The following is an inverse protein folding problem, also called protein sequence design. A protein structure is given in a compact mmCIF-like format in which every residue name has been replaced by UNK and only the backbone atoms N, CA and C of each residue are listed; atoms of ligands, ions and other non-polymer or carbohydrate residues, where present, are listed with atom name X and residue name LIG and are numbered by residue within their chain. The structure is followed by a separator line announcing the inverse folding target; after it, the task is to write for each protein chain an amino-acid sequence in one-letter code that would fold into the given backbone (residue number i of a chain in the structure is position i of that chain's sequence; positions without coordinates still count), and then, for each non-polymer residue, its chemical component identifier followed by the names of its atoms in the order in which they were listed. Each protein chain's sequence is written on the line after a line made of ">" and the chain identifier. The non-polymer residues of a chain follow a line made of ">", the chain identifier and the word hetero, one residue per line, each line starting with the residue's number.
data_IF_085479464318
#
_entry.id   IF_085479464318
#
_cell.length_a   1.000
_cell.length_b   1.000
_cell.length_c   1.000
_cell.angle_alpha   90.00
_cell.angle_beta   90.00
_cell.angle_gamma   90.00
#
_symmetry.space_group_name_H-M   'P 1'
#
loop_
_entity.id
_entity.type
_entity.pdbx_description
1 polymer ?
#
# COMPACT_ATOMS: atom_id res chain seq x y z
N UNK A 1 18.75 -43.36 -19.52
CA UNK A 1 18.76 -43.94 -17.98
C UNK A 1 17.77 -42.73 -17.59
N UNK A 2 16.78 -42.67 -17.41
CA UNK A 2 15.68 -41.57 -16.68
C UNK A 2 14.94 -41.75 -15.67
N UNK A 3 15.53 -41.62 -14.43
CA UNK A 3 14.88 -42.16 -13.35
C UNK A 3 13.79 -41.69 -12.87
N UNK A 4 12.52 -42.14 -13.59
CA UNK A 4 11.22 -41.62 -12.74
C UNK A 4 11.16 -41.76 -11.13
N UNK A 5 11.56 -40.59 -10.67
CA UNK A 5 11.70 -40.59 -8.93
C UNK A 5 10.19 -40.14 -8.75
N UNK A 6 9.09 -40.37 -9.31
CA UNK A 6 7.69 -40.07 -9.08
C UNK A 6 7.05 -41.30 -8.31
N UNK A 7 7.07 -41.56 -6.92
CA UNK A 7 6.43 -42.27 -6.02
C UNK A 7 4.97 -42.04 -6.41
N UNK A 8 3.99 -42.79 -6.98
CA UNK A 8 2.74 -42.40 -6.79
C UNK A 8 2.20 -42.61 -5.61
N UNK A 9 1.78 -40.97 -5.27
CA UNK A 9 0.87 -41.23 -4.34
C UNK A 9 -0.78 -41.17 -4.16
N UNK A 10 -1.55 -42.24 -3.15
CA UNK A 10 -2.21 -42.50 -3.38
C UNK A 10 -3.52 -41.55 -3.09
N UNK A 11 -3.09 -40.07 -3.01
CA UNK A 11 -4.07 -38.84 -2.80
C UNK A 11 -3.77 -38.01 -4.12
N UNK A 12 -4.83 -37.30 -4.82
CA UNK A 12 -5.14 -36.82 -5.51
C UNK A 12 -4.11 -35.48 -5.16
N UNK A 13 -3.53 -34.94 -6.22
CA UNK A 13 -3.06 -33.53 -5.74
C UNK A 13 -3.60 -32.38 -5.30
N UNK A 14 -4.99 -32.44 -5.87
CA UNK A 14 -5.90 -31.11 -5.57
C UNK A 14 -6.46 -31.70 -4.17
N UNK A 15 -6.43 -32.51 -3.50
CA UNK A 15 -6.82 -32.99 -2.39
C UNK A 15 -5.97 -33.19 -0.87
N UNK A 16 -4.66 -32.73 -1.61
CA UNK A 16 -3.62 -32.95 -0.50
C UNK A 16 -3.45 -31.68 0.46
N UNK A 17 -4.21 -30.91 0.52
CA UNK A 17 -4.46 -29.47 1.01
C UNK A 17 -5.69 -29.59 2.03
N UNK A 18 -6.53 -30.26 1.51
CA UNK A 18 -7.80 -30.43 2.41
C UNK A 18 -7.21 -31.37 4.06
N UNK A 19 -6.22 -32.06 3.99
CA UNK A 19 -5.76 -32.15 5.21
C UNK A 19 -5.48 -31.10 6.59
N UNK A 20 -5.04 -29.90 6.05
CA UNK A 20 -4.79 -28.87 6.30
C UNK A 20 -6.19 -27.98 6.55
N UNK A 21 -6.94 -28.02 5.91
CA UNK A 21 -7.86 -27.30 6.51
C UNK A 21 -8.83 -28.16 7.08
N UNK A 22 -8.70 -29.14 7.75
CA UNK A 22 -9.73 -30.30 8.16
C UNK A 22 -8.96 -30.72 9.53
N UNK A 23 -7.59 -30.46 9.62
CA UNK A 23 -6.83 -30.48 10.89
C UNK A 23 -6.82 -29.16 11.66
N UNK A 24 -7.70 -27.85 11.00
CA UNK A 24 -7.63 -26.96 11.96
C UNK A 24 -8.49 -27.31 13.59
N UNK A 25 -7.75 -28.13 14.77
CA UNK A 25 -8.25 -27.93 15.85
C UNK A 25 -9.56 -26.46 16.28
N UNK A 26 -10.29 -27.13 16.06
CA UNK A 26 -11.61 -26.27 16.48
C UNK A 26 -11.57 -25.49 17.86
N UNK A 27 -10.78 -26.27 18.33
CA UNK A 27 -10.86 -25.99 19.89
C UNK A 27 -10.13 -24.74 20.20
N UNK A 28 -8.60 -25.08 19.28
CA UNK A 28 -7.50 -24.42 19.49
C UNK A 28 -7.93 -22.33 19.14
N UNK A 29 -9.00 -22.35 18.10
CA UNK A 29 -8.98 -21.85 17.09
C UNK A 29 -9.95 -20.70 17.86
N UNK A 30 -11.41 -21.46 18.14
CA UNK A 30 -11.99 -20.56 19.06
C UNK A 30 -11.78 -20.19 20.36
N UNK A 31 -10.99 -20.88 21.13
CA UNK A 31 -9.75 -19.90 22.45
C UNK A 31 -9.06 -18.97 22.00
N UNK A 32 -8.25 -18.96 20.70
CA UNK A 32 -7.57 -17.73 20.32
C UNK A 32 -8.43 -16.61 20.12
N UNK A 33 -9.61 -16.57 19.53
CA UNK A 33 -10.99 -15.91 19.40
C UNK A 33 -11.62 -15.02 20.41
N UNK A 34 -11.85 -15.50 21.49
CA UNK A 34 -12.32 -15.46 22.96
C UNK A 34 -10.80 -14.36 22.87
N UNK A 35 -9.79 -15.26 23.65
CA UNK A 35 -8.69 -14.37 23.85
C UNK A 35 -8.20 -13.20 23.28
N UNK A 36 -8.14 -12.88 22.31
CA UNK A 36 -8.53 -11.45 21.09
C UNK A 36 -9.67 -10.65 21.41
N UNK A 37 -10.93 -10.88 21.33
CA UNK A 37 -11.90 -10.69 21.93
C UNK A 37 -11.63 -9.40 23.52
N UNK A 38 -11.41 -10.31 24.35
CA UNK A 38 -11.23 -10.15 26.00
C UNK A 38 -10.43 -9.18 25.62
N UNK A 39 -9.01 -8.97 25.16
CA UNK A 39 -7.71 -7.89 25.04
C UNK A 39 -8.29 -6.55 24.71
N UNK A 40 -9.24 -6.87 22.88
CA UNK A 40 -9.43 -5.49 22.44
C UNK A 40 -10.75 -5.51 23.36
N UNK A 41 -11.98 -5.80 24.25
CA UNK A 41 -12.95 -5.15 24.90
C UNK A 41 -12.10 -4.59 26.34
N UNK A 42 -11.46 -5.03 26.63
CA UNK A 42 -10.12 -4.49 27.78
C UNK A 42 -9.54 -3.04 27.43
N UNK A 43 -9.03 -3.07 26.08
CA UNK A 43 -8.38 -1.71 25.89
C UNK A 43 -9.13 -1.23 25.67
N UNK A 44 -10.18 -1.32 24.57
CA UNK A 44 -11.72 -0.23 24.73
C UNK A 44 -12.21 0.35 25.67
N UNK A 45 -12.33 -0.34 26.51
CA UNK A 45 -12.70 0.36 28.10
C UNK A 45 -11.97 1.15 28.73
N UNK A 46 -10.56 0.78 28.77
CA UNK A 46 -9.31 1.66 29.56
C UNK A 46 -9.25 2.77 28.32
N UNK A 47 -9.29 3.04 27.32
CA UNK A 47 -9.25 3.95 26.22
C UNK A 47 -10.78 4.65 26.77
N UNK A 48 -12.07 4.24 26.57
CA UNK A 48 -13.33 4.74 26.95
C UNK A 48 -12.98 5.18 28.44
N UNK A 49 -12.31 4.95 29.50
CA UNK A 49 -12.12 5.78 30.83
C UNK A 49 -11.22 6.60 30.72
N UNK A 50 -10.03 6.65 29.77
CA UNK A 50 -9.29 8.05 29.70
C UNK A 50 -9.88 8.55 28.95
N UNK A 51 -11.03 8.69 28.12
CA UNK A 51 -11.67 9.90 27.13
C UNK A 51 -12.38 10.18 27.62
N UNK A 52 -13.81 9.56 28.48
CA UNK A 52 -14.33 10.24 29.71
C UNK A 52 -13.83 11.34 30.32
N UNK A 53 -12.67 10.41 31.32
CA UNK A 53 -11.87 11.08 32.28
C UNK A 53 -11.68 12.88 31.76
N UNK A 54 -10.95 12.84 30.43
CA UNK A 54 -10.32 13.74 29.66
C UNK A 54 -11.96 14.94 29.19
N UNK A 55 -12.39 14.11 29.05
CA UNK A 55 -13.71 15.19 28.12
C UNK A 55 -14.83 15.24 29.83
N UNK A 56 -14.91 15.00 30.51
CA UNK A 56 -15.52 15.57 31.65
C UNK A 56 -14.69 16.90 32.61
N UNK A 57 -13.60 16.81 32.45
CA UNK A 57 -11.97 17.56 32.69
C UNK A 57 -12.30 18.67 31.76
N UNK A 58 -12.30 18.55 30.47
CA UNK A 58 -12.14 19.49 29.55
C UNK A 58 -13.61 20.34 29.50
N UNK A 59 -15.17 19.26 29.74
CA UNK A 59 -16.17 20.21 29.65
C UNK A 59 -16.07 20.97 31.23
N UNK A 60 -15.39 20.47 32.15
CA UNK A 60 -15.56 21.42 33.26
C UNK A 60 -14.77 22.83 33.09
N UNK A 61 -13.42 22.91 32.54
CA UNK A 61 -12.85 23.58 32.23
C UNK A 61 -13.33 24.68 31.32
N UNK A 62 -14.31 24.52 30.17
CA UNK A 62 -14.86 25.27 28.96
C UNK A 62 -15.95 26.06 29.87
N UNK A 63 -16.93 25.46 30.88
CA UNK A 63 -17.96 26.04 31.57
C UNK A 63 -17.29 26.92 32.37
N UNK A 64 -15.44 26.98 32.95
CA UNK A 64 -15.31 27.85 33.40
C UNK A 64 -14.20 28.78 32.32
N UNK A 65 -14.13 28.88 31.39
CA UNK A 65 -13.79 29.56 30.26
C UNK A 65 -14.70 30.13 29.58
N UNK A 66 -15.72 29.70 29.54
CA UNK A 66 -16.91 31.21 29.23
C UNK A 66 -17.28 31.81 29.56
N UNK A 67 -16.95 32.23 31.57
CA UNK A 67 -16.24 33.02 31.64
C UNK A 67 -15.10 34.41 31.58
N UNK A 68 -14.13 33.98 30.53
CA UNK A 68 -12.93 34.40 30.04
C UNK A 68 -13.08 34.67 28.80
N UNK A 69 -13.91 34.30 28.00
CA UNK A 69 -14.43 34.33 26.65
C UNK A 69 -14.45 35.55 25.56
N UNK A 70 -15.52 36.35 26.45
CA UNK A 70 -15.49 37.83 26.25
C UNK A 70 -13.99 38.27 25.77
N UNK A 71 -12.73 37.74 26.05
CA UNK A 71 -11.59 38.29 25.75
C UNK A 71 -10.27 37.57 24.86
N UNK A 72 -11.31 36.35 24.80
CA UNK A 72 -10.14 35.18 23.73
C UNK A 72 -10.58 34.71 22.70
N UNK A 73 -11.43 35.64 22.10
CA UNK A 73 -12.24 35.09 20.56
C UNK A 73 -11.28 35.38 19.52
N UNK A 74 -9.94 36.40 20.15
CA UNK A 74 -9.18 36.53 18.93
C UNK A 74 -7.65 35.32 18.53
N UNK A 75 -7.76 34.13 19.86
CA UNK A 75 -6.47 33.18 20.14
C UNK A 75 -6.99 32.01 19.80
N UNK A 76 -7.08 31.07 18.59
CA UNK A 76 -8.07 30.18 18.37
C UNK A 76 -7.54 29.29 17.20
N UNK A 77 -7.93 27.63 17.29
CA UNK A 77 -8.25 27.14 15.71
C UNK A 77 -8.78 28.14 15.00
N UNK A 78 -9.61 28.97 14.95
CA UNK A 78 -9.83 29.79 14.07
C UNK A 78 -8.97 30.27 13.25
N UNK A 79 -7.67 30.73 13.58
CA UNK A 79 -6.61 31.44 12.95
C UNK A 79 -5.40 30.16 12.18
N UNK A 80 -5.98 28.92 12.85
CA UNK A 80 -4.82 27.91 12.29
C UNK A 80 -5.87 27.08 10.91
N UNK A 81 -7.25 27.39 10.14
CA UNK A 81 -7.84 27.12 9.25
C UNK A 81 -6.85 27.54 8.24
N UNK A 82 -6.30 28.70 8.09
CA UNK A 82 -5.02 28.88 6.83
C UNK A 82 -4.15 28.09 7.04
N UNK A 83 -3.49 27.71 7.87
CA UNK A 83 -2.45 26.86 7.81
C UNK A 83 -2.28 25.15 7.82
N UNK A 84 -3.78 25.10 7.70
CA UNK A 84 -3.87 23.69 7.49
C UNK A 84 -3.69 23.10 6.02
N UNK A 85 -4.17 24.27 5.15
CA UNK A 85 -4.15 24.20 3.39
C UNK A 85 -3.27 24.47 3.10
N UNK A 86 -1.77 24.75 4.06
CA UNK A 86 -0.56 25.18 3.62
C UNK A 86 0.00 23.86 2.89
N UNK A 87 0.57 24.08 1.39
CA UNK A 87 0.97 22.80 0.26
C UNK A 87 2.26 22.91 1.36
N UNK A 88 2.33 21.11 1.16
CA UNK A 88 3.66 20.94 2.52
C UNK A 88 4.92 20.95 1.56
N UNK A 89 6.33 21.03 1.96
CA UNK A 89 7.58 21.16 1.25
C UNK A 89 7.49 20.85 0.06
N UNK A 90 6.92 19.29 0.43
CA UNK A 90 7.22 18.38 -0.67
C UNK A 90 5.92 17.74 -1.18
N UNK A 91 4.89 18.61 -1.84
CA UNK A 91 3.78 18.06 -2.25
C UNK A 91 3.60 17.18 -3.24
N UNK A 92 4.33 17.25 -3.88
CA UNK A 92 4.43 16.15 -5.09
C UNK A 92 4.96 14.56 -4.80
N UNK A 93 5.82 14.58 -3.74
CA UNK A 93 5.69 13.00 -3.23
C UNK A 93 4.66 12.34 -1.88
N UNK A 94 4.15 12.98 -1.45
CA UNK A 94 3.19 12.72 -0.68
C UNK A 94 2.06 12.52 -1.81
N UNK A 95 1.45 13.62 -2.87
CA UNK A 95 0.66 13.00 -3.55
C UNK A 95 0.80 11.51 -4.14
N UNK A 96 2.01 11.14 -4.41
CA UNK A 96 2.61 10.21 -5.31
C UNK A 96 2.29 8.50 -3.88
N UNK A 97 2.90 9.03 -2.88
CA UNK A 97 2.72 7.55 -2.27
C UNK A 97 0.77 7.60 -1.26
N UNK A 98 0.34 8.75 -1.74
CA UNK A 98 -0.87 8.77 -1.46
C UNK A 98 -1.81 8.01 -2.36
N UNK A 99 -1.35 8.39 -4.01
CA UNK A 99 -1.97 7.60 -5.07
C UNK A 99 -1.67 6.28 -4.88
N UNK A 100 -0.17 5.68 -5.09
CA UNK A 100 -0.31 4.12 -4.56
C UNK A 100 -0.41 3.53 -3.13
N UNK A 101 -0.49 4.11 -2.64
CA UNK A 101 -1.76 3.27 -1.56
C UNK A 101 -3.21 3.13 -1.77
N UNK A 102 -3.86 4.29 -2.60
CA UNK A 102 -4.95 3.72 -3.02
C UNK A 102 -5.38 2.80 -3.44
N UNK A 103 -3.83 2.81 -4.93
CA UNK A 103 -3.74 1.33 -5.63
C UNK A 103 -3.75 0.07 -4.61
N UNK A 104 -3.19 0.45 -3.65
CA UNK A 104 -2.77 -1.14 -3.05
C UNK A 104 -3.73 -1.36 -1.99
N UNK A 105 -4.74 -0.22 -1.85
CA UNK A 105 -5.67 -0.59 -0.94
C UNK A 105 -7.04 -1.52 -2.12
N UNK A 106 -6.87 -0.48 -2.97
CA UNK A 106 -8.28 -1.23 -4.13
C UNK A 106 -7.89 -2.77 -4.53
N UNK A 107 -6.59 -2.49 -4.95
CA UNK A 107 -6.35 -4.11 -4.79
C UNK A 107 -6.52 -5.06 -3.65
N UNK A 108 -6.54 -4.94 -2.27
CA UNK A 108 -6.87 -5.70 -1.76
C UNK A 108 -8.20 -6.43 -1.34
N UNK A 109 -9.04 -5.06 -1.27
CA UNK A 109 -10.32 -5.35 -1.60
C UNK A 109 -11.04 -6.06 -2.92
N UNK A 110 -10.60 -5.48 -3.61
CA UNK A 110 -10.86 -6.72 -5.22
C UNK A 110 -10.20 -8.02 -4.89
N UNK A 111 -9.07 -8.09 -4.51
CA UNK A 111 -8.50 -9.39 -4.28
C UNK A 111 -9.28 -10.27 -3.30
N UNK A 112 -9.59 -9.22 -2.38
CA UNK A 112 -10.39 -9.93 -0.87
C UNK A 112 -11.84 -10.40 -1.89
N UNK A 113 -12.49 -9.75 -1.97
CA UNK A 113 -13.85 -10.00 -3.04
C UNK A 113 -13.57 -11.28 -3.95
N UNK A 114 -13.24 -11.04 -4.84
CA UNK A 114 -12.67 -12.58 -5.63
C UNK A 114 -12.17 -13.58 -4.96
N UNK A 115 -11.73 -13.32 -3.82
CA UNK A 115 -11.05 -14.40 -2.98
C UNK A 115 -12.86 -15.21 -2.43
N UNK A 116 -13.32 -14.12 -1.60
CA UNK A 116 -14.89 -14.77 -1.17
C UNK A 116 -15.95 -15.14 -2.21
N UNK A 117 -15.80 -14.82 -3.30
CA UNK A 117 -16.44 -15.48 -4.25
C UNK A 117 -15.57 -16.69 -5.37
N UNK A 118 -14.75 -17.02 -4.67
CA UNK A 118 -13.85 -18.90 -5.30
C UNK A 118 -13.36 -18.48 -6.43
N UNK A 119 -13.70 -17.47 -7.01
CA UNK A 119 -13.00 -17.38 -8.33
C UNK A 119 -11.16 -17.66 -8.35
N UNK A 120 -11.13 -16.91 -7.27
CA UNK A 120 -9.29 -16.77 -7.13
C UNK A 120 -8.61 -18.37 -5.83
N UNK A 121 -9.12 -19.65 -6.97
CA UNK A 121 -8.24 -21.01 -6.03
C UNK A 121 -7.14 -20.97 -6.69
N UNK A 122 -6.13 -21.29 -5.17
CA UNK A 122 -4.25 -21.47 -5.57
C UNK A 122 -4.10 -23.19 -6.57
N UNK A 123 -4.98 -23.42 -7.19
CA UNK A 123 -4.85 -24.38 -7.59
C UNK A 123 -4.59 -24.08 -9.06
N UNK A 124 -4.81 -22.75 -9.56
CA UNK A 124 -4.36 -22.36 -10.66
C UNK A 124 -3.48 -21.35 -11.04
N UNK A 125 -2.10 -21.82 -10.78
CA UNK A 125 -0.68 -20.66 -10.27
C UNK A 125 -0.31 -19.49 -11.12
N UNK A 126 -0.87 -20.13 -12.70
CA UNK A 126 -0.52 -19.22 -13.54
C UNK A 126 -1.42 -18.31 -13.76
N UNK A 127 -2.80 -18.68 -13.48
CA UNK A 127 -4.14 -17.73 -13.69
C UNK A 127 -4.17 -16.95 -12.37
N UNK A 128 -3.57 -16.95 -11.50
CA UNK A 128 -3.63 -16.09 -9.98
C UNK A 128 -3.33 -14.36 -10.54
N UNK A 129 -1.53 -14.63 -10.95
CA UNK A 129 -0.45 -13.85 -11.51
C UNK A 129 -0.89 -13.17 -12.40
N UNK A 130 -1.43 -13.68 -13.26
CA UNK A 130 -2.04 -12.94 -14.27
C UNK A 130 -3.60 -12.02 -13.68
N UNK A 131 -4.25 -12.22 -12.93
CA UNK A 131 -5.22 -12.17 -12.33
C UNK A 131 -4.58 -10.29 -11.52
N UNK A 132 -3.64 -11.05 -10.91
CA UNK A 132 -3.14 -9.82 -9.70
C UNK A 132 -2.55 -8.50 -10.94
N UNK A 133 -1.74 -9.10 -12.16
CA UNK A 133 -1.08 -8.23 -12.68
C UNK A 133 -2.08 -7.15 -13.47
N UNK A 134 -3.30 -7.13 -14.01
CA UNK A 134 -4.83 -6.96 -14.71
C UNK A 134 -4.97 -6.48 -13.59
N UNK A 135 -5.57 -6.50 -12.41
CA UNK A 135 -5.91 -5.71 -11.21
C UNK A 135 -4.58 -4.67 -11.12
N UNK A 136 -3.56 -4.34 -11.16
CA UNK A 136 -2.60 -3.47 -10.86
C UNK A 136 -2.87 -2.96 -11.93
N UNK A 137 -3.05 -2.87 -13.18
CA UNK A 137 -3.37 -2.42 -14.26
C UNK A 137 -4.04 -1.26 -13.92
N UNK A 138 -5.54 -1.65 -14.15
CA UNK A 138 -6.36 -1.65 -13.74
C UNK A 138 -6.30 -0.29 -12.43
N UNK A 139 -6.19 -0.81 -11.71
CA UNK A 139 -6.38 0.08 -10.76
C UNK A 139 -4.57 1.51 -10.67
N UNK A 140 -4.25 1.13 -11.37
CA UNK A 140 -3.41 2.57 -11.81
C UNK A 140 -4.22 3.41 -11.77
N UNK A 141 -5.33 3.62 -12.71
CA UNK A 141 -6.91 4.58 -12.86
C UNK A 141 -6.75 5.56 -11.73
N UNK A 142 -7.05 4.93 -10.56
CA UNK A 142 -7.15 5.54 -9.45
C UNK A 142 -6.04 5.54 -8.71
N UNK A 143 -4.78 5.37 -8.89
CA UNK A 143 -3.86 6.08 -8.28
C UNK A 143 -3.41 7.18 -8.89
N UNK A 144 -3.34 7.39 -10.25
CA UNK A 144 -3.49 8.40 -11.27
C UNK A 144 -3.98 9.71 -11.01
N UNK A 145 -5.67 9.04 -10.71
CA UNK A 145 -6.85 10.26 -10.17
C UNK A 145 -6.67 11.13 -8.93
N UNK A 146 -6.35 10.00 -7.58
CA UNK A 146 -6.28 9.77 -6.69
C UNK A 146 -4.90 11.15 -6.11
N UNK A 147 -3.78 10.97 -6.87
CA UNK A 147 -2.86 11.41 -7.01
C UNK A 147 -2.62 13.08 -7.58
N UNK A 148 -3.51 13.04 -8.77
CA UNK A 148 -3.72 14.54 -9.39
C UNK A 148 -4.32 15.39 -8.80
N UNK A 149 -5.49 14.79 -8.43
CA UNK A 149 -6.24 15.33 -7.67
C UNK A 149 -6.18 16.13 -6.72
N UNK A 150 -5.07 14.87 -5.42
CA UNK A 150 -4.41 15.99 -4.79
C UNK A 150 -3.71 16.70 -4.99
N UNK A 151 -2.86 17.00 -5.30
CA UNK A 151 -2.07 17.70 -5.96
C UNK A 151 -2.30 18.89 -6.33
N UNK A 152 -3.58 18.84 -7.47
CA UNK A 152 -4.67 20.13 -8.06
C UNK A 152 -5.16 20.95 -6.43
N UNK A 153 -5.02 19.79 -5.34
CA UNK A 153 -6.01 20.52 -3.68
C UNK A 153 -4.32 21.34 -3.56
N UNK A 154 -3.61 21.15 -3.70
CA UNK A 154 -2.06 22.01 -2.89
C UNK A 154 -1.84 23.21 -4.32
N UNK A 155 -2.78 23.44 -4.93
CA UNK A 155 -2.13 24.74 -5.91
C UNK A 155 -1.10 23.98 -7.04
N UNK A 156 -0.71 23.09 -7.19
CA UNK A 156 0.31 22.54 -8.13
C UNK A 156 -0.20 22.25 -9.47
N UNK A 157 0.22 23.07 -10.40
CA UNK A 157 0.19 23.08 -11.89
C UNK A 157 0.54 21.59 -12.75
N UNK A 158 1.00 21.25 -12.15
CA UNK A 158 2.36 19.79 -13.15
C UNK A 158 1.81 18.50 -12.80
N UNK A 159 0.03 18.84 -12.91
CA UNK A 159 -0.41 17.41 -12.84
C UNK A 159 0.26 16.29 -13.45
N UNK A 160 0.13 16.16 -14.43
CA UNK A 160 0.39 15.51 -15.74
C UNK A 160 1.99 14.79 -15.16
N UNK A 161 3.13 15.23 -14.25
CA UNK A 161 4.23 15.20 -14.17
C UNK A 161 3.95 13.84 -13.18
N UNK A 162 3.16 14.33 -12.10
CA UNK A 162 3.15 13.78 -11.23
C UNK A 162 1.99 12.24 -11.51
N UNK A 163 0.91 12.16 -11.87
CA UNK A 163 0.43 11.12 -12.05
C UNK A 163 1.49 10.05 -13.33
N UNK A 164 2.65 10.85 -13.83
CA UNK A 164 3.36 9.76 -14.38
C UNK A 164 4.73 9.35 -13.38
N UNK A 165 4.92 10.37 -12.15
CA UNK A 165 5.58 9.59 -11.44
C UNK A 165 4.99 9.06 -10.56
N UNK A 166 3.57 8.90 -10.30
CA UNK A 166 3.13 7.88 -9.75
C UNK A 166 3.19 6.74 -10.02
N UNK A 167 3.45 6.52 -11.55
CA UNK A 167 2.93 5.06 -12.21
C UNK A 167 4.80 4.94 -12.25
N UNK A 168 5.66 5.51 -12.44
CA UNK A 168 6.79 4.76 -12.63
C UNK A 168 8.02 4.80 -11.01
N UNK A 169 7.66 5.51 -10.19
CA UNK A 169 8.34 5.47 -9.17
C UNK A 169 8.35 4.13 -8.24
N UNK A 170 7.34 3.52 -7.74
CA UNK A 170 7.25 2.43 -7.49
C UNK A 170 7.72 1.30 -8.00
N UNK A 171 7.40 1.19 -9.33
CA UNK A 171 7.61 -0.12 -10.24
C UNK A 171 9.31 0.52 -10.49
N UNK A 172 9.70 1.64 -10.74
CA UNK A 172 11.15 1.69 -11.16
C UNK A 172 12.02 1.44 -9.77
N UNK A 173 11.43 1.51 -8.62
CA UNK A 173 12.73 1.38 -7.38
C UNK A 173 12.54 -0.51 -7.59
N UNK A 174 11.14 -0.98 -7.43
CA UNK A 174 11.16 -2.73 -7.50
C UNK A 174 11.84 -3.29 -8.53
N UNK A 175 12.04 -2.85 -9.78
CA UNK A 175 13.29 -3.12 -10.64
C UNK A 175 14.29 -2.79 -10.56
N UNK A 176 14.50 -1.86 -10.02
CA UNK A 176 15.90 -1.05 -9.19
C UNK A 176 16.82 -2.34 -8.72
N UNK A 177 15.69 -2.62 -7.54
CA UNK A 177 16.35 -3.76 -6.54
C UNK A 177 16.46 -5.00 -7.58
N UNK A 178 15.35 -5.32 -8.11
CA UNK A 178 15.91 -6.73 -9.35
C UNK A 178 16.54 -6.59 -10.06
N UNK A 179 17.23 -5.63 -10.41
CA UNK A 179 18.45 -5.47 -11.37
C UNK A 179 19.93 -5.88 -10.83
N UNK A 180 19.79 -5.08 -9.14
CA UNK A 180 20.76 -5.02 -8.49
C UNK A 180 21.13 -6.43 -8.03
N UNK A 181 20.27 -7.01 -7.49
CA UNK A 181 20.20 -8.75 -7.47
C UNK A 181 20.42 -9.42 -8.64
N UNK A 182 20.15 -9.62 -9.90
CA UNK A 182 20.84 -9.46 -10.85
C UNK A 182 22.16 -9.90 -11.21
N UNK A 183 22.40 -8.76 -11.38
CA UNK A 183 23.85 -8.23 -10.78
C UNK A 183 24.70 -9.06 -9.98
N UNK A 184 24.30 -8.97 -8.81
CA UNK A 184 24.97 -9.87 -7.85
C UNK A 184 25.30 -11.12 -7.77
N UNK A 185 23.62 -12.02 -8.91
CA UNK A 185 24.29 -13.39 -8.67
C UNK A 185 25.05 -13.68 -10.28
N UNK A 186 25.08 -12.40 -11.17
CA UNK A 186 25.72 -12.51 -12.30
C UNK A 186 27.43 -13.11 -11.91
N UNK A 187 27.86 -12.18 -11.14
CA UNK A 187 29.08 -11.75 -10.39
C UNK A 187 29.47 -13.48 -10.08
N UNK A 188 28.63 -14.29 -9.29
CA UNK A 188 28.81 -15.67 -8.57
C UNK A 188 28.66 -16.54 -9.87
N UNK A 189 28.33 -16.38 -11.11
CA UNK A 189 28.46 -17.24 -12.61
C UNK A 189 26.91 -18.80 -12.00
N UNK A 190 25.95 -18.14 -11.39
CA UNK A 190 24.79 -18.77 -10.85
C UNK A 190 24.16 -18.99 -11.94
N UNK A 191 23.55 -20.05 -12.52
CA UNK A 191 23.06 -20.34 -13.87
C UNK A 191 21.54 -19.96 -13.56
N UNK A 192 21.12 -18.90 -12.50
CA UNK A 192 19.76 -18.68 -12.14
C UNK A 192 19.62 -17.06 -12.59
N UNK A 193 20.56 -16.68 -13.82
CA UNK A 193 20.66 -15.93 -14.21
C UNK A 193 19.04 -15.57 -15.13
N UNK A 194 18.12 -14.06 -14.96
CA UNK A 194 17.19 -13.88 -16.03
C UNK A 194 18.07 -13.37 -17.24
N UNK A 195 17.52 -14.17 -18.46
CA UNK A 195 17.79 -14.31 -19.86
C UNK A 195 18.58 -13.02 -20.68
N UNK A 196 19.20 -12.81 -21.55
CA UNK A 196 20.04 -11.64 -22.04
C UNK A 196 19.04 -10.42 -22.35
N UNK A 197 17.83 -10.99 -22.92
CA UNK A 197 16.84 -10.33 -23.19
C UNK A 197 16.54 -9.39 -22.09
N UNK A 198 16.35 -9.73 -20.91
CA UNK A 198 15.81 -9.23 -19.52
C UNK A 198 16.59 -8.32 -19.10
N UNK A 199 18.03 -8.11 -19.35
CA UNK A 199 19.34 -7.19 -19.22
C UNK A 199 18.98 -6.15 -19.81
N UNK A 200 18.58 -6.14 -21.20
CA UNK A 200 18.77 -4.93 -22.44
C UNK A 200 17.21 -4.37 -21.97
N UNK A 201 15.98 -5.06 -21.85
CA UNK A 201 14.98 -4.29 -21.12
C UNK A 201 15.31 -3.30 -20.12
N UNK A 202 16.17 -3.83 -18.83
CA UNK A 202 16.56 -3.11 -17.84
C UNK A 202 16.94 -2.40 -18.10
N UNK A 203 17.87 -2.00 -18.61
CA UNK A 203 18.74 -0.45 -19.16
C UNK A 203 17.69 0.19 -19.63
N UNK A 204 17.06 -0.30 -20.66
CA UNK A 204 15.86 0.77 -21.33
C UNK A 204 14.96 0.96 -20.42
N UNK A 205 14.29 0.64 -19.63
CA UNK A 205 13.75 0.76 -18.58
C UNK A 205 14.03 1.88 -17.61
N UNK A 206 14.78 1.60 -16.98
CA UNK A 206 15.53 2.43 -16.01
C UNK A 206 15.90 3.80 -17.07
N UNK A 207 16.32 3.84 -18.24
CA UNK A 207 16.73 5.05 -19.00
C UNK A 207 15.72 5.57 -19.19
N UNK A 208 14.28 5.26 -19.48
CA UNK A 208 13.03 6.06 -19.92
C UNK A 208 12.62 6.21 -18.61
N UNK A 209 12.51 5.69 -17.24
CA UNK A 209 12.49 6.34 -15.83
C UNK A 209 13.09 7.88 -15.39
N UNK A 210 14.75 7.29 -15.73
CA UNK A 210 15.44 8.59 -15.56
C UNK A 210 15.54 9.78 -16.06
N UNK A 211 15.05 9.40 -17.69
CA UNK A 211 14.28 10.54 -18.62
C UNK A 211 13.12 11.27 -18.06
N UNK A 212 12.01 10.57 -17.69
CA UNK A 212 10.75 10.86 -16.93
C UNK A 212 10.96 11.70 -15.55
N UNK A 213 11.76 11.24 -14.62
CA UNK A 213 12.32 11.88 -13.39
C UNK A 213 13.12 13.37 -13.92
N UNK A 214 13.79 13.36 -14.90
CA UNK A 214 14.96 14.27 -15.41
C UNK A 214 13.81 15.74 -15.87
N UNK A 215 13.02 15.40 -16.71
CA UNK A 215 11.83 16.05 -17.07
C UNK A 215 11.32 17.00 -16.18
N UNK A 216 11.20 15.98 -15.23
CA UNK A 216 10.76 16.95 -13.48
C UNK A 216 11.65 17.66 -12.76
N UNK A 217 12.88 17.33 -13.12
CA UNK A 217 13.41 18.39 -12.20
C UNK A 217 13.85 19.68 -12.94
N UNK A 218 13.88 19.88 -14.21
CA UNK A 218 14.37 21.34 -14.80
C UNK A 218 12.95 21.77 -14.81
N UNK A 219 11.95 21.68 -14.69
CA UNK A 219 10.71 22.52 -14.07
C UNK A 219 10.79 23.24 -12.94
N UNK A 220 11.76 23.13 -12.39
CA UNK A 220 11.95 23.37 -10.81
C UNK A 220 13.14 24.54 -10.65
N UNK A 221 13.97 24.66 -11.37
CA UNK A 221 14.82 26.13 -12.14
C UNK A 221 14.58 26.41 -12.91
N UNK A 222 13.69 26.87 -13.68
CA UNK A 222 13.01 27.72 -14.65
C UNK A 222 11.64 28.33 -14.41
N UNK A 223 11.16 28.45 -13.02
CA UNK A 223 10.36 29.54 -12.57
C UNK A 223 10.42 30.09 -11.24
#
# INVERSE_FOLDING_TARGET
>A
FTIDLLQSSEIIWASRWDVYLLSSDSQIHWFSIINSLMIVLFLSGMIAMIMMRTLYKDIANYNQLDNQEEAQEETGWKLVHGDAFRPPVHSGLLCVYVGTGVQFFGMTVVTMMFALLGFLSPANRGGLMTAMVLLWVFMGVLAGYTSSRLYKMFKGTEWKKITLKTAFMFPGIIFGVFFVLNALIWGEKSYGTCSQLSRYLLVAFCHLVLSSLSSSSSSHLSG
#
